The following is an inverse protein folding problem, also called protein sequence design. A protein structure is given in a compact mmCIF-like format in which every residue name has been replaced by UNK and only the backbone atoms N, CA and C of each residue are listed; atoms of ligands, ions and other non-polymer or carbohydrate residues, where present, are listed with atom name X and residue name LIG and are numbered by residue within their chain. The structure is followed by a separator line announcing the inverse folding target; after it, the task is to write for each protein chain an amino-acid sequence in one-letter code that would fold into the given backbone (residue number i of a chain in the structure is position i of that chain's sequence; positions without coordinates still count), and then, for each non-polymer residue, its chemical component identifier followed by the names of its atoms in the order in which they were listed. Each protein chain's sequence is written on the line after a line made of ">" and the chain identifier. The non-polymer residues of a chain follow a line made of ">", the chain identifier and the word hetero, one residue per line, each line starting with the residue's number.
data_IF_139686622810
#
_entry.id   IF_139686622810
#
_cell.length_a   1.000
_cell.length_b   1.000
_cell.length_c   1.000
_cell.angle_alpha   90.00
_cell.angle_beta   90.00
_cell.angle_gamma   90.00
#
_symmetry.space_group_name_H-M   'P 1'
#
loop_
_entity.id
_entity.type
_entity.pdbx_description
1 polymer ?
#
# COMPACT_ATOMS: atom_id res chain seq x y z
N UNK A 1 -4.16 5.57 -26.95
CA UNK A 1 -3.36 5.55 -25.98
C UNK A 1 -4.01 5.16 -24.81
N UNK A 2 -3.68 3.50 -24.33
CA UNK A 2 -4.91 2.92 -23.33
C UNK A 2 -3.33 3.41 -22.34
N UNK A 3 -4.73 3.83 -21.29
CA UNK A 3 -4.21 4.75 -19.93
C UNK A 3 -4.25 3.42 -18.92
N UNK A 4 -3.28 3.73 -18.19
CA UNK A 4 -3.52 2.58 -16.93
C UNK A 4 -4.34 2.88 -16.27
N UNK A 5 -4.70 2.18 -15.05
CA UNK A 5 -5.21 2.40 -14.49
C UNK A 5 -5.08 2.90 -13.41
N UNK A 6 -5.77 4.27 -12.55
CA UNK A 6 -5.94 5.19 -11.74
C UNK A 6 -6.25 4.44 -10.24
N UNK A 7 -5.19 3.48 -9.10
CA UNK A 7 -5.64 3.00 -8.08
C UNK A 7 -5.44 4.24 -6.93
N UNK A 8 -6.61 4.49 -6.44
CA UNK A 8 -7.24 5.17 -4.89
C UNK A 8 -5.28 4.56 -4.06
N UNK A 9 -5.32 5.40 -3.03
CA UNK A 9 -4.64 5.01 -1.73
C UNK A 9 -5.12 3.67 -1.34
N UNK A 10 -6.68 3.28 -1.18
CA UNK A 10 -7.07 2.96 -0.22
C UNK A 10 -7.22 1.35 -1.37
N UNK A 11 -7.94 1.65 -2.48
CA UNK A 11 -7.55 0.49 -3.27
C UNK A 11 -6.12 -0.19 -3.22
N UNK A 12 -4.92 0.34 -3.15
CA UNK A 12 -3.68 -0.03 -2.96
C UNK A 12 -3.28 -1.03 -1.71
N UNK A 13 -3.87 -0.12 -0.51
CA UNK A 13 -3.98 -0.77 0.70
C UNK A 13 -4.50 -2.33 0.19
N UNK A 14 -5.81 -2.23 0.21
CA UNK A 14 -6.66 -3.62 0.15
C UNK A 14 -5.70 -4.60 -1.09
N UNK A 15 -5.34 -4.04 -1.60
CA UNK A 15 -4.62 -5.12 -3.24
C UNK A 15 -3.53 -5.61 -1.93
N UNK A 16 -2.63 -5.18 -1.60
CA UNK A 16 -1.23 -5.49 -1.06
C UNK A 16 -1.67 -5.83 0.32
N UNK A 17 -2.67 -5.70 0.88
CA UNK A 17 -3.18 -6.92 1.83
C UNK A 17 -3.73 -8.25 1.66
N UNK A 18 -3.94 -8.26 0.39
CA UNK A 18 -4.47 -9.49 0.27
C UNK A 18 -3.01 -10.80 -0.72
N UNK A 19 -1.95 -9.50 -0.73
CA UNK A 19 -0.79 -10.25 -1.25
C UNK A 19 0.09 -10.35 0.32
N UNK A 20 -0.66 -10.50 1.29
CA UNK A 20 0.07 -10.53 2.64
C UNK A 20 1.09 -9.18 3.24
N UNK A 21 0.72 -8.22 2.69
CA UNK A 21 1.34 -7.12 3.68
C UNK A 21 0.29 -6.54 4.63
N UNK A 22 0.57 -6.18 5.86
CA UNK A 22 -0.11 -5.80 7.09
C UNK A 22 0.43 -4.13 7.22
N UNK A 23 -1.01 -3.70 7.63
CA UNK A 23 -0.38 -2.05 8.36
C UNK A 23 0.18 -2.02 9.46
N UNK A 24 1.11 -1.34 10.11
CA UNK A 24 1.77 -1.12 11.00
C UNK A 24 1.44 0.06 11.49
N UNK A 25 1.89 1.15 10.82
CA UNK A 25 1.20 2.56 11.38
C UNK A 25 0.76 3.09 10.44
N UNK A 26 0.09 4.17 10.33
CA UNK A 26 0.09 5.82 9.71
C UNK A 26 0.34 6.76 10.39
N UNK A 27 0.53 7.73 9.91
CA UNK A 27 0.84 8.78 9.89
C UNK A 27 0.19 10.12 9.06
N UNK A 28 -0.49 10.64 9.42
CA UNK A 28 -1.51 11.93 8.91
C UNK A 28 -2.59 10.65 7.40
N UNK A 29 -1.98 10.97 6.31
CA UNK A 29 -2.45 10.04 5.05
C UNK A 29 -1.51 9.13 4.73
N UNK A 30 -0.60 9.20 5.38
CA UNK A 30 0.17 7.87 4.98
C UNK A 30 0.33 6.43 6.12
N UNK A 31 0.25 5.76 4.95
CA UNK A 31 0.10 4.06 5.59
C UNK A 31 1.36 3.71 5.40
N UNK A 32 1.76 2.77 6.70
CA UNK A 32 2.84 1.81 6.70
C UNK A 32 2.48 0.40 6.42
N UNK A 33 2.75 -0.62 5.42
CA UNK A 33 3.00 -1.36 5.33
C UNK A 33 3.78 -2.70 5.57
N UNK A 34 3.84 -3.50 6.53
CA UNK A 34 4.89 -4.43 6.21
C UNK A 34 4.56 -6.50 5.61
N UNK A 35 5.49 -6.71 4.78
CA UNK A 35 5.30 -7.93 5.25
C UNK A 35 6.59 -8.96 5.13
N UNK A 36 6.33 -10.11 6.01
CA UNK A 36 7.28 -10.97 6.37
C UNK A 36 7.77 -11.96 5.00
N UNK A 37 8.70 -12.13 4.58
CA UNK A 37 9.55 -12.68 3.62
C UNK A 37 10.00 -13.97 4.09
N UNK A 38 10.55 -15.25 2.81
CA UNK A 38 12.02 -15.93 3.51
C UNK A 38 13.06 -14.98 3.69
N UNK A 39 13.20 -13.93 3.10
CA UNK A 39 14.64 -13.26 2.82
C UNK A 39 14.06 -12.01 4.23
N UNK A 40 13.03 -12.00 4.75
CA UNK A 40 13.03 -10.83 5.91
C UNK A 40 11.86 -9.95 5.57
N UNK A 41 12.00 -8.62 6.30
CA UNK A 41 10.81 -7.88 5.87
C UNK A 41 11.03 -6.86 5.58
N UNK A 42 9.71 -7.04 4.24
CA UNK A 42 9.83 -5.57 3.60
C UNK A 42 8.81 -4.75 3.71
N UNK A 43 8.75 -3.44 3.79
CA UNK A 43 8.00 -2.51 3.97
C UNK A 43 7.89 -1.71 2.78
N UNK A 44 6.38 -0.78 3.00
CA UNK A 44 6.03 0.00 2.36
C UNK A 44 5.29 1.16 2.89
N UNK A 45 4.95 2.14 2.00
CA UNK A 45 4.39 3.93 2.73
C UNK A 45 3.55 4.25 1.35
N UNK A 46 2.04 3.94 1.58
CA UNK A 46 1.56 3.91 1.14
C UNK A 46 0.07 5.60 1.31
N UNK A 47 0.69 6.40 0.19
CA UNK A 47 -0.48 7.41 0.88
C UNK A 47 -2.02 7.66 0.39
N UNK A 48 -2.47 8.01 1.67
CA UNK A 48 -3.89 7.73 0.89
C UNK A 48 -4.62 9.12 0.62
N UNK A 49 -4.17 9.96 -0.14
CA UNK A 49 -4.70 10.82 -0.80
C UNK A 49 -5.90 10.47 -1.66
N UNK A 50 -7.13 11.60 -1.91
CA UNK A 50 -8.16 11.08 -2.56
C UNK A 50 -7.85 11.97 -4.06
N UNK A 51 -6.26 12.35 -4.44
CA UNK A 51 -5.86 12.74 -5.96
C UNK A 51 -4.71 12.51 -5.34
N UNK A 52 -4.31 11.57 -6.96
CA UNK A 52 -3.05 11.45 -7.51
C UNK A 52 -3.31 12.33 -8.71
#
# INVERSE_FOLDING_TARGET
>A
MVKLPRLSGHELVKILAQFGFKKIRQKGSHVMLIKDTRQGKIGCVVPLHDEL
#
